data_IF_322177733914
#
_entry.id   IF_322177733914
#
_cell.length_a   1.000
_cell.length_b   1.000
_cell.length_c   1.000
_cell.angle_alpha   90.00
_cell.angle_beta   90.00
_cell.angle_gamma   90.00
#
_symmetry.space_group_name_H-M   'P 1'
#
loop_
_entity.id
_entity.type
_entity.pdbx_description
1 polymer ?
#
# COMPACT_ATOMS: atom_id res chain seq x y z
N UNK A 1 39.20 -89.22 -30.09
CA UNK A 1 37.72 -90.37 -31.07
C UNK A 1 36.62 -89.43 -29.72
N UNK A 2 35.78 -88.75 -30.35
CA UNK A 2 34.28 -88.91 -29.95
C UNK A 2 33.52 -87.99 -30.88
N UNK A 3 32.33 -88.38 -31.19
CA UNK A 3 31.70 -87.89 -31.82
C UNK A 3 30.66 -87.31 -31.55
N UNK A 4 30.24 -85.60 -31.89
CA UNK A 4 29.74 -84.47 -31.98
C UNK A 4 27.74 -84.99 -32.06
N UNK A 5 27.36 -84.71 -30.60
CA UNK A 5 25.80 -84.54 -30.89
C UNK A 5 25.64 -82.96 -30.80
N UNK A 6 24.38 -82.94 -32.28
CA UNK A 6 23.75 -81.37 -32.45
C UNK A 6 22.84 -81.75 -32.16
N UNK A 7 22.15 -80.76 -31.22
CA UNK A 7 20.93 -80.23 -30.72
C UNK A 7 20.24 -79.37 -31.43
N UNK A 8 18.98 -79.78 -32.42
CA UNK A 8 17.83 -78.58 -32.90
C UNK A 8 17.67 -77.37 -31.64
N UNK A 9 17.85 -76.18 -32.53
CA UNK A 9 16.90 -75.11 -31.63
C UNK A 9 15.99 -74.88 -31.95
N UNK A 10 15.02 -74.97 -30.99
CA UNK A 10 13.32 -74.10 -31.20
C UNK A 10 13.68 -72.84 -31.09
N UNK A 11 12.88 -72.02 -31.97
CA UNK A 11 12.72 -70.73 -32.19
C UNK A 11 11.32 -70.38 -31.86
N UNK A 12 11.23 -70.32 -30.28
CA UNK A 12 9.40 -69.81 -30.11
C UNK A 12 9.61 -68.49 -30.07
N UNK A 13 8.66 -67.88 -31.41
CA UNK A 13 8.29 -66.68 -31.59
C UNK A 13 7.12 -65.97 -30.52
N UNK A 14 7.66 -65.23 -29.75
CA UNK A 14 6.71 -64.49 -28.51
C UNK A 14 6.18 -63.37 -29.64
N UNK A 15 4.90 -63.57 -29.34
CA UNK A 15 3.83 -62.16 -30.03
C UNK A 15 3.83 -60.96 -28.96
N UNK A 16 4.74 -60.42 -28.39
CA UNK A 16 4.02 -59.28 -27.89
C UNK A 16 2.90 -58.67 -28.22
N UNK A 17 1.87 -58.61 -27.89
CA UNK A 17 0.90 -57.95 -27.83
C UNK A 17 0.89 -56.68 -27.14
N UNK A 18 1.13 -54.97 -27.92
CA UNK A 18 1.58 -53.89 -27.10
C UNK A 18 0.03 -53.49 -27.28
N UNK A 19 -0.21 -53.33 -25.78
CA UNK A 19 -1.63 -52.38 -25.15
C UNK A 19 -0.91 -51.54 -25.08
N UNK A 20 -1.38 -50.28 -26.48
CA UNK A 20 -1.37 -48.43 -26.53
C UNK A 20 -2.66 -48.04 -25.89
N UNK A 21 -2.01 -47.51 -24.40
CA UNK A 21 -2.50 -47.18 -23.72
C UNK A 21 -2.24 -45.57 -24.07
N UNK A 22 -3.08 -45.20 -24.78
CA UNK A 22 -3.34 -43.63 -24.99
C UNK A 22 -4.14 -42.63 -23.77
N UNK A 23 -2.74 -42.84 -22.91
CA UNK A 23 -2.97 -41.40 -21.67
C UNK A 23 -3.18 -40.31 -22.75
N UNK A 24 -4.89 -39.64 -22.87
CA UNK A 24 -5.35 -38.82 -23.08
C UNK A 24 -5.10 -37.33 -22.11
N UNK A 25 -4.01 -37.18 -21.81
CA UNK A 25 -3.88 -35.96 -21.34
C UNK A 25 -4.95 -34.94 -21.56
N UNK A 26 -5.72 -35.05 -20.84
CA UNK A 26 -7.15 -33.38 -21.01
C UNK A 26 -6.05 -32.35 -20.37
N UNK A 27 -5.32 -31.66 -21.56
CA UNK A 27 -4.86 -30.44 -21.03
C UNK A 27 -5.64 -29.71 -21.14
N UNK A 28 -6.53 -29.54 -19.79
CA UNK A 28 -7.51 -28.29 -19.40
C UNK A 28 -6.32 -26.85 -19.69
N UNK A 29 -7.00 -26.70 -20.38
CA UNK A 29 -6.25 -24.63 -20.68
C UNK A 29 -7.19 -24.04 -19.30
N UNK A 30 -5.83 -23.57 -18.22
CA UNK A 30 -6.35 -23.29 -17.39
C UNK A 30 -7.22 -21.89 -17.66
N UNK A 31 -8.56 -22.42 -17.06
CA UNK A 31 -9.97 -21.75 -17.46
C UNK A 31 -9.46 -20.37 -16.86
N UNK A 32 -9.80 -19.30 -17.71
CA UNK A 32 -9.40 -17.63 -17.58
C UNK A 32 -9.93 -17.37 -16.07
N UNK A 33 -9.89 -17.23 -15.14
CA UNK A 33 -10.76 -17.05 -13.56
C UNK A 33 -11.67 -15.71 -14.35
N UNK A 34 -13.04 -16.39 -14.28
CA UNK A 34 -14.28 -15.28 -14.41
C UNK A 34 -14.26 -14.49 -13.26
N UNK A 35 -15.07 -13.25 -13.59
CA UNK A 35 -15.48 -12.22 -12.75
C UNK A 35 -17.06 -12.83 -12.49
N UNK A 36 -17.18 -13.31 -11.03
CA UNK A 36 -18.70 -13.54 -10.64
C UNK A 36 -19.53 -13.05 -10.70
N UNK A 37 -20.40 -13.47 -11.13
CA UNK A 37 -21.77 -12.90 -11.66
C UNK A 37 -22.76 -13.28 -10.56
N UNK A 38 -23.72 -12.75 -10.51
CA UNK A 38 -25.29 -12.73 -9.56
C UNK A 38 -26.80 -12.69 -9.81
N UNK A 39 -27.59 -13.55 -9.53
CA UNK A 39 -28.76 -13.26 -10.23
C UNK A 39 -29.49 -12.00 -9.72
N UNK A 40 -29.30 -11.28 -8.29
CA UNK A 40 -29.89 -10.71 -7.92
C UNK A 40 -28.71 -9.43 -7.83
N UNK A 41 -28.97 -7.76 -7.29
CA UNK A 41 -28.26 -7.15 -6.64
C UNK A 41 -27.93 -7.23 -5.34
N UNK A 42 -28.72 -7.78 -4.25
CA UNK A 42 -28.40 -8.17 -3.01
C UNK A 42 -27.90 -9.25 -3.02
N UNK A 43 -27.92 -10.36 -3.71
CA UNK A 43 -26.51 -11.48 -3.46
C UNK A 43 -25.19 -11.20 -4.04
N UNK A 44 -24.65 -9.60 -4.44
CA UNK A 44 -23.76 -9.20 -5.17
C UNK A 44 -23.46 -8.44 -3.99
N UNK A 45 -24.23 -7.64 -3.19
CA UNK A 45 -23.96 -6.57 -2.25
C UNK A 45 -23.63 -8.22 -0.55
N UNK A 46 -24.25 -9.10 -0.75
CA UNK A 46 -24.11 -10.06 0.58
C UNK A 46 -22.48 -10.43 0.01
N UNK A 47 -22.12 -11.10 -0.85
CA UNK A 47 -21.06 -12.05 -1.19
C UNK A 47 -19.81 -10.80 -0.86
N UNK A 48 -19.82 -8.99 -1.16
CA UNK A 48 -19.25 -8.52 -1.27
C UNK A 48 -18.91 -8.00 0.43
N UNK A 49 -19.86 -7.58 1.37
CA UNK A 49 -19.82 -7.78 2.83
C UNK A 49 -19.16 -9.19 3.55
N UNK A 50 -19.30 -10.30 2.90
CA UNK A 50 -19.01 -11.56 3.26
C UNK A 50 -17.35 -11.58 3.17
N UNK A 51 -17.07 -11.06 1.79
CA UNK A 51 -15.28 -10.88 1.29
C UNK A 51 -14.98 -9.96 2.41
N UNK A 52 -15.50 -8.86 2.56
CA UNK A 52 -15.06 -7.61 3.63
C UNK A 52 -14.84 -8.08 5.27
N UNK A 53 -15.50 -9.12 5.56
CA UNK A 53 -16.10 -9.18 7.30
C UNK A 53 -14.91 -10.51 7.42
N UNK A 54 -14.46 -11.42 6.15
CA UNK A 54 -13.25 -12.52 6.37
C UNK A 54 -12.14 -11.98 6.19
N UNK A 55 -12.03 -10.80 5.82
CA UNK A 55 -10.96 -10.05 4.98
C UNK A 55 -10.08 -11.12 3.72
N UNK A 56 -11.20 -12.25 3.01
CA UNK A 56 -10.90 -13.32 2.37
C UNK A 56 -10.91 -12.68 1.02
N UNK A 57 -9.45 -12.19 0.50
CA UNK A 57 -8.18 -11.83 -0.80
C UNK A 57 -9.24 -12.48 -2.26
N UNK A 58 -8.83 -14.24 -2.19
CA UNK A 58 -9.46 -15.11 -3.43
C UNK A 58 -11.20 -14.44 -3.22
N UNK A 59 -11.72 -14.36 -2.26
CA UNK A 59 -13.57 -13.69 -2.63
C UNK A 59 -13.71 -12.81 -3.47
N UNK A 60 -12.94 -11.63 -2.72
CA UNK A 60 -12.92 -10.09 -3.26
C UNK A 60 -12.45 -10.02 -4.72
N UNK A 61 -10.97 -11.05 -5.25
CA UNK A 61 -10.69 -10.89 -6.32
C UNK A 61 -11.63 -12.21 -7.44
N UNK A 62 -12.65 -12.86 -6.72
CA UNK A 62 -13.41 -13.79 -7.77
C UNK A 62 -14.75 -12.66 -8.15
N UNK A 63 -14.91 -11.88 -6.99
CA UNK A 63 -16.03 -10.63 -6.77
C UNK A 63 -15.77 -9.27 -8.31
N UNK A 64 -14.68 -8.86 -8.09
CA UNK A 64 -14.12 -7.69 -8.92
C UNK A 64 -13.04 -8.42 -10.16
N UNK A 65 -12.75 -9.39 -10.18
CA UNK A 65 -11.91 -10.60 -11.76
C UNK A 65 -10.80 -10.05 -11.19
N UNK A 66 -10.10 -11.52 -11.62
CA UNK A 66 -8.71 -11.60 -11.26
C UNK A 66 -7.27 -10.61 -11.47
N UNK A 67 -8.09 -9.85 -12.35
CA UNK A 67 -7.21 -8.17 -13.25
C UNK A 67 -8.12 -7.06 -12.02
N UNK A 68 -8.23 -7.34 -11.25
CA UNK A 68 -7.87 -5.99 -10.60
C UNK A 68 -7.44 -6.10 -9.10
N UNK A 69 -6.56 -7.18 -8.87
CA UNK A 69 -5.90 -7.28 -8.06
C UNK A 69 -5.19 -5.51 -7.21
N UNK A 70 -4.66 -5.12 -8.50
CA UNK A 70 -3.46 -4.25 -8.24
C UNK A 70 -4.83 -2.77 -7.44
N UNK A 71 -5.83 -2.83 -8.23
CA UNK A 71 -6.91 -1.57 -8.02
C UNK A 71 -7.59 -2.02 -6.59
N UNK A 72 -7.75 -3.13 -5.92
CA UNK A 72 -8.37 -3.62 -4.63
C UNK A 72 -7.64 -3.65 -3.68
N UNK A 73 -6.45 -3.70 -3.49
CA UNK A 73 -5.14 -3.94 -2.75
C UNK A 73 -4.48 -2.70 -3.33
N UNK A 74 -4.13 -1.88 -1.84
CA UNK A 74 -3.13 -0.48 -2.51
C UNK A 74 -1.95 -0.77 -1.72
N UNK A 75 -1.33 -1.98 -1.65
CA UNK A 75 -0.25 -2.33 -0.89
C UNK A 75 0.13 -1.90 0.62
N UNK A 76 -0.61 -1.95 0.86
CA UNK A 76 -0.64 -1.36 2.51
C UNK A 76 -1.88 -1.79 2.96
N UNK A 77 -1.32 -3.62 3.60
CA UNK A 77 -2.22 -4.06 4.18
C UNK A 77 -3.07 -3.49 5.32
N UNK A 78 -2.62 -2.90 6.28
CA UNK A 78 -3.28 -2.24 7.36
C UNK A 78 -4.32 -1.52 6.67
N UNK A 79 -4.37 -0.59 6.04
CA UNK A 79 -5.10 0.53 5.68
C UNK A 79 -6.23 -0.02 4.71
N UNK A 80 -6.00 -1.37 3.66
CA UNK A 80 -7.04 -2.68 3.39
C UNK A 80 -8.07 -3.03 3.90
N UNK A 81 -7.34 -3.40 5.43
CA UNK A 81 -8.06 -4.13 6.32
C UNK A 81 -9.29 -3.21 6.52
N UNK A 82 -8.55 -1.99 6.93
CA UNK A 82 -9.40 -1.08 7.93
C UNK A 82 -10.28 -0.62 6.88
N UNK A 83 -9.85 0.06 6.01
CA UNK A 83 -11.38 0.01 4.54
C UNK A 83 -12.62 -0.86 4.40
N UNK A 84 -12.14 -2.35 4.47
CA UNK A 84 -12.72 -3.27 4.28
C UNK A 84 -13.49 -3.60 6.00
N UNK A 85 -12.98 -3.21 6.96
CA UNK A 85 -14.16 -3.29 8.21
C UNK A 85 -14.73 -2.61 8.21
N UNK A 86 -14.51 -0.92 7.84
CA UNK A 86 -15.35 0.45 7.77
C UNK A 86 -16.56 0.05 6.48
N UNK A 87 -16.21 -0.52 5.39
CA UNK A 87 -17.23 -0.89 4.87
C UNK A 87 -18.12 -2.04 5.26
N UNK A 88 -17.87 -2.85 5.83
CA UNK A 88 -18.44 -3.96 6.59
C UNK A 88 -19.33 -3.30 7.96
N UNK A 89 -19.08 -2.30 8.46
CA UNK A 89 -19.85 -1.65 9.92
C UNK A 89 -20.78 -0.78 9.09
N UNK A 90 -20.52 -0.06 7.81
CA UNK A 90 -21.78 0.77 7.42
C UNK A 90 -22.35 0.10 6.74
N UNK A 91 -21.87 -1.24 6.52
CA UNK A 91 -22.93 -1.92 5.33
C UNK A 91 -23.93 -1.94 6.37
N UNK A 92 -23.84 -2.48 7.39
CA UNK A 92 -23.90 -3.25 8.77
C UNK A 92 -25.52 -2.34 9.74
N UNK A 93 -25.36 -0.72 9.26
CA UNK A 93 -25.95 0.25 9.56
C UNK A 93 -27.09 0.15 8.72
N UNK A 94 -27.14 0.45 7.42
CA UNK A 94 -28.02 0.78 6.48
C UNK A 94 -27.29 0.44 4.78
N UNK A 95 -27.57 -0.53 4.58
CA UNK A 95 -27.35 -0.17 2.51
C UNK A 95 -28.33 -0.54 1.79
N UNK A 96 -28.30 0.18 0.73
CA UNK A 96 -29.62 0.32 -0.68
C UNK A 96 -28.81 0.27 -1.80
N UNK A 97 -29.55 -0.24 -2.84
CA UNK A 97 -29.11 0.16 -4.20
C UNK A 97 -30.07 1.55 -4.99
N UNK A 98 -29.43 2.06 -5.38
CA UNK A 98 -29.74 3.67 -6.42
C UNK A 98 -29.52 2.75 -7.42
N UNK A 99 -30.67 2.83 -7.78
CA UNK A 99 -30.91 3.10 -9.89
C UNK A 99 -30.63 3.94 -10.69
N UNK A 100 -29.51 3.78 -11.68
CA UNK A 100 -29.07 5.04 -12.42
C UNK A 100 -29.70 4.89 -13.54
N UNK A 101 -29.73 6.09 -14.64
CA UNK A 101 -30.45 6.16 -15.72
C UNK A 101 -30.13 5.14 -16.63
N UNK A 102 -28.99 4.55 -16.99
CA UNK A 102 -28.28 3.46 -17.97
C UNK A 102 -28.74 2.03 -17.39
N UNK A 103 -29.54 1.93 -15.99
CA UNK A 103 -29.86 0.83 -15.77
C UNK A 103 -28.91 0.19 -14.64
N UNK A 104 -27.60 0.40 -14.59
CA UNK A 104 -26.82 0.22 -13.58
C UNK A 104 -27.56 0.49 -12.45
N UNK A 105 -26.38 0.21 -11.07
CA UNK A 105 -26.84 0.05 -9.87
C UNK A 105 -25.94 0.50 -9.05
N UNK A 106 -25.52 1.52 -8.07
CA UNK A 106 -24.41 1.74 -6.85
C UNK A 106 -25.14 1.65 -5.77
N UNK A 107 -24.20 0.84 -4.74
CA UNK A 107 -24.60 0.36 -3.57
C UNK A 107 -24.13 1.22 -2.73
N UNK A 108 -25.74 1.75 -1.76
CA UNK A 108 -25.20 3.03 -0.98
C UNK A 108 -24.60 2.23 0.39
N UNK A 109 -24.07 2.99 0.99
CA UNK A 109 -23.93 2.25 2.43
C UNK A 109 -23.64 3.15 3.55
N UNK A 110 -23.79 2.75 5.12
CA UNK A 110 -24.14 3.53 6.14
C UNK A 110 -25.59 4.67 6.16
N UNK A 111 -25.86 5.13 6.76
CA UNK A 111 -26.46 6.52 7.31
C UNK A 111 -26.54 7.78 6.68
N UNK A 112 -25.18 7.78 5.89
CA UNK A 112 -24.61 8.96 4.95
C UNK A 112 -25.15 9.06 3.62
N UNK A 113 -25.51 7.31 3.07
CA UNK A 113 -25.85 6.92 1.79
C UNK A 113 -24.22 7.14 1.04
N UNK A 114 -23.76 6.68 1.35
CA UNK A 114 -21.95 6.34 0.96
C UNK A 114 -22.06 5.94 0.10
N UNK A 115 -21.70 6.39 -1.38
CA UNK A 115 -22.10 5.35 -2.38
C UNK A 115 -20.23 4.55 -2.62
N UNK A 116 -20.90 3.50 -3.15
CA UNK A 116 -19.44 2.18 -3.13
C UNK A 116 -19.12 2.35 -4.60
N UNK A 117 -17.66 2.86 -4.96
CA UNK A 117 -17.13 3.32 -5.67
C UNK A 117 -17.50 2.60 -7.40
N UNK A 118 -17.29 1.22 -7.16
CA UNK A 118 -17.63 0.44 -7.94
C UNK A 118 -19.09 -0.17 -8.85
N UNK A 119 -19.41 0.72 -9.81
CA UNK A 119 -21.17 0.11 -10.13
C UNK A 119 -21.32 -1.55 -10.84
N UNK A 120 -22.82 -1.75 -10.19
CA UNK A 120 -23.17 -3.17 -10.37
C UNK A 120 -24.23 -3.19 -11.84
N UNK A 121 -23.41 -3.45 -12.57
CA UNK A 121 -23.80 -3.78 -14.64
C UNK A 121 -24.51 -5.18 -14.39
N UNK A 122 -25.63 -4.90 -15.61
CA UNK A 122 -25.86 -6.72 -15.86
C UNK A 122 -24.89 -6.86 -17.42
N UNK A 123 -24.62 -8.23 -17.43
CA UNK A 123 -24.30 -8.83 -18.46
C UNK A 123 -25.45 -9.26 -19.51
N UNK A 124 -24.73 -9.68 -20.65
CA UNK A 124 -25.90 -10.13 -21.78
C UNK A 124 -26.60 -11.14 -21.26
N UNK A 125 -26.48 -11.94 -20.66
CA UNK A 125 -27.47 -12.81 -19.62
C UNK A 125 -28.40 -12.17 -18.46
N UNK A 126 -28.21 -11.02 -18.57
CA UNK A 126 -29.30 -10.60 -17.65
C UNK A 126 -28.58 -10.46 -15.78
N UNK A 127 -27.64 -11.17 -16.21
CA UNK A 127 -26.56 -11.47 -14.57
C UNK A 127 -26.01 -10.14 -14.06
N UNK A 128 -25.88 -10.18 -12.70
CA UNK A 128 -25.00 -8.49 -12.59
C UNK A 128 -23.73 -8.98 -11.92
N UNK A 129 -23.18 -7.99 -12.46
CA UNK A 129 -21.74 -7.89 -11.81
C UNK A 129 -21.15 -6.48 -11.63
N UNK A 130 -20.04 -6.66 -10.74
CA UNK A 130 -19.33 -5.42 -10.56
C UNK A 130 -18.43 -4.79 -11.40
N UNK A 131 -18.59 -3.81 -12.16
CA UNK A 131 -17.90 -3.18 -13.35
C UNK A 131 -16.94 -2.28 -13.00
N UNK A 132 -15.62 -3.56 -12.83
CA UNK A 132 -14.06 -2.49 -12.00
C UNK A 132 -13.80 -1.89 -12.42
N UNK A 133 -13.89 -1.95 -14.28
CA UNK A 133 -13.38 -0.99 -15.13
C UNK A 133 -13.21 0.25 -14.86
N UNK A 134 -15.29 0.44 -14.69
CA UNK A 134 -16.48 1.60 -14.60
C UNK A 134 -15.72 2.27 -13.36
N UNK A 135 -15.31 1.31 -12.58
CA UNK A 135 -15.41 2.28 -10.68
C UNK A 135 -13.63 2.44 -10.57
N UNK A 136 -12.72 1.82 -11.90
CA UNK A 136 -11.35 2.16 -11.60
C UNK A 136 -10.81 3.97 -11.05
N UNK A 137 -11.29 4.93 -11.92
CA UNK A 137 -10.99 5.92 -11.84
C UNK A 137 -11.28 6.41 -10.19
N UNK A 138 -12.72 6.00 -9.52
CA UNK A 138 -13.06 6.32 -8.86
C UNK A 138 -12.90 6.02 -7.40
N UNK A 139 -12.30 4.29 -7.63
CA UNK A 139 -11.40 4.19 -6.66
C UNK A 139 -10.14 4.23 -6.04
N UNK A 140 -9.35 4.64 -7.51
CA UNK A 140 -8.28 5.59 -7.30
C UNK A 140 -8.07 6.68 -6.55
N UNK A 141 -8.94 7.78 -7.35
CA UNK A 141 -9.15 9.25 -6.74
C UNK A 141 -9.21 9.62 -5.34
N UNK A 142 -10.32 8.41 -5.05
CA UNK A 142 -10.88 8.27 -3.36
C UNK A 142 -9.46 7.93 -2.35
N UNK A 143 -8.53 6.57 -3.05
CA UNK A 143 -7.61 6.16 -2.11
C UNK A 143 -6.28 7.55 -2.50
N UNK A 144 -5.96 7.56 -3.57
CA UNK A 144 -4.80 9.08 -3.27
C UNK A 144 -5.48 10.27 -2.79
N UNK A 145 -6.36 10.91 -3.08
CA UNK A 145 -6.59 12.00 -2.48
C UNK A 145 -6.88 11.47 -0.70
N UNK A 146 -7.10 10.94 -0.15
CA UNK A 146 -6.87 10.33 1.20
C UNK A 146 -5.54 10.42 1.64
N UNK A 147 -4.62 9.26 1.16
CA UNK A 147 -3.83 9.36 1.61
C UNK A 147 -2.91 10.18 1.29
N UNK A 148 -2.81 11.28 0.41
CA UNK A 148 -2.19 12.21 0.01
C UNK A 148 -2.77 13.78 1.38
N UNK A 149 -4.02 13.65 1.84
CA UNK A 149 -4.53 14.08 2.63
C UNK A 149 -3.61 13.86 4.19
N UNK A 150 -3.99 12.70 4.53
CA UNK A 150 -3.21 12.06 5.44
C UNK A 150 -1.63 12.66 5.65
N UNK A 151 -0.97 12.72 4.71
CA UNK A 151 0.41 12.77 3.84
C UNK A 151 0.70 14.33 4.81
N UNK A 152 0.27 15.30 4.38
CA UNK A 152 0.06 16.60 4.70
C UNK A 152 0.11 16.70 6.19
N UNK A 153 -0.96 16.18 7.22
CA UNK A 153 -0.70 15.72 8.14
C UNK A 153 0.07 15.58 9.00
N UNK A 154 0.45 14.14 8.55
CA UNK A 154 2.00 13.26 8.78
C UNK A 154 3.08 14.65 8.90
N UNK A 155 2.95 15.00 7.51
CA UNK A 155 4.25 16.11 7.27
C UNK A 155 4.66 16.43 8.49
N UNK A 156 3.13 17.69 8.78
CA UNK A 156 3.11 18.68 9.61
C UNK A 156 3.84 17.65 11.37
N UNK A 157 2.89 17.18 11.65
CA UNK A 157 3.18 16.16 12.79
C UNK A 157 4.65 15.46 13.20
N UNK A 158 5.27 15.31 12.07
CA UNK A 158 7.00 15.42 11.71
C UNK A 158 7.91 16.45 11.99
N UNK A 159 7.32 17.34 11.63
CA UNK A 159 8.23 18.81 11.40
C UNK A 159 7.78 19.28 13.23
N UNK A 160 6.72 19.02 13.27
CA UNK A 160 6.35 20.16 14.96
C UNK A 160 7.10 18.73 16.00
N UNK A 161 7.33 17.52 15.70
CA UNK A 161 8.00 16.88 16.54
C UNK A 161 9.57 16.85 16.39
N UNK A 162 10.15 17.28 15.25
CA UNK A 162 11.54 17.29 14.90
C UNK A 162 11.57 18.94 15.68
N UNK A 163 11.11 19.48 15.67
CA UNK A 163 11.00 21.24 16.70
C UNK A 163 11.25 20.89 17.98
N UNK A 164 10.45 19.97 19.02
CA UNK A 164 10.40 19.44 19.93
C UNK A 164 11.63 19.10 20.35
N UNK A 165 11.64 17.98 20.04
CA UNK A 165 12.94 17.43 19.70
C UNK A 165 14.38 18.34 19.98
N UNK A 166 14.33 18.94 19.18
CA UNK A 166 15.73 20.09 18.96
C UNK A 166 15.73 20.82 19.99
N UNK A 167 14.38 21.04 20.92
CA UNK A 167 14.46 22.22 22.02
C UNK A 167 15.21 21.24 23.51
N UNK A 168 15.17 19.70 23.23
CA UNK A 168 15.52 19.09 24.68
C UNK A 168 16.64 18.24 24.41
N UNK A 169 17.82 18.04 25.47
CA UNK A 169 18.55 17.08 25.62
C UNK A 169 18.50 15.99 25.20
N UNK A 170 18.89 14.88 24.77
CA UNK A 170 18.70 13.74 24.50
C UNK A 170 19.97 12.41 24.53
N UNK A 171 19.79 11.36 25.07
CA UNK A 171 20.85 10.98 25.25
C UNK A 171 22.26 10.91 25.93
N UNK A 172 22.07 12.11 26.92
CA UNK A 172 23.16 12.94 27.29
C UNK A 172 24.22 13.88 26.10
N UNK A 173 23.17 13.99 25.36
CA UNK A 173 23.95 15.11 24.05
C UNK A 173 22.87 16.42 24.62
N UNK A 174 23.72 17.39 24.26
CA UNK A 174 23.17 18.43 23.98
C UNK A 174 21.98 18.55 23.86
N UNK A 175 20.64 19.57 23.64
CA UNK A 175 20.04 20.40 23.03
C UNK A 175 20.49 20.88 21.69
N UNK A 176 19.39 21.40 20.97
CA UNK A 176 19.57 21.88 19.56
C UNK A 176 20.40 21.25 18.56
N UNK A 177 20.00 19.83 18.51
CA UNK A 177 20.40 18.91 17.59
C UNK A 177 18.97 18.56 16.89
N UNK A 178 18.54 17.85 15.89
CA UNK A 178 17.43 17.63 15.42
C UNK A 178 17.30 16.15 14.93
N UNK A 179 16.41 15.38 15.19
CA UNK A 179 16.50 13.46 14.88
C UNK A 179 16.82 13.37 13.88
N UNK A 180 18.09 12.37 13.50
CA UNK A 180 18.67 11.46 12.48
C UNK A 180 17.60 10.66 12.03
N UNK A 181 16.59 9.85 12.77
CA UNK A 181 15.44 9.38 12.12
C UNK A 181 14.19 9.27 12.81
N UNK A 182 13.34 8.82 12.35
CA UNK A 182 12.19 8.84 12.90
C UNK A 182 11.73 7.86 13.83
N UNK A 183 12.30 7.00 13.73
CA UNK A 183 12.11 5.62 14.81
C UNK A 183 13.45 5.62 15.61
N UNK A 184 13.46 5.60 17.11
CA UNK A 184 14.96 5.41 17.78
C UNK A 184 15.34 4.07 17.72
N UNK A 185 16.42 3.75 18.12
CA UNK A 185 17.07 2.61 18.19
C UNK A 185 16.56 1.67 19.37
N UNK A 186 16.58 0.66 19.28
CA UNK A 186 15.98 0.10 21.06
C UNK A 186 17.10 0.84 21.85
N UNK A 187 16.37 1.58 22.97
CA UNK A 187 16.96 1.55 24.18
C UNK A 187 17.70 2.96 24.65
N UNK A 188 17.15 3.78 23.12
CA UNK A 188 17.72 5.16 22.79
C UNK A 188 16.67 6.11 22.77
N UNK A 189 17.34 7.51 22.50
CA UNK A 189 16.26 8.78 22.16
C UNK A 189 17.27 9.41 20.89
N UNK A 190 17.47 8.37 20.01
CA UNK A 190 18.31 9.19 18.97
C UNK A 190 17.38 9.35 17.74
N UNK A 191 16.03 9.15 17.71
CA UNK A 191 14.53 9.22 16.53
C UNK A 191 13.79 10.29 17.54
N UNK A 192 12.63 10.29 16.68
CA UNK A 192 11.60 10.87 17.07
C UNK A 192 10.17 10.62 17.79
N UNK A 193 10.49 8.96 17.51
CA UNK A 193 9.87 8.01 18.57
C UNK A 193 10.98 7.24 19.08
N UNK A 194 10.20 6.99 20.40
CA UNK A 194 10.85 5.75 21.42
C UNK A 194 9.76 5.32 22.35
N UNK A 195 9.98 3.76 22.41
CA UNK A 195 8.77 3.96 23.67
C UNK A 195 9.17 4.05 25.05
N UNK A 196 7.90 5.46 25.51
CA UNK A 196 8.20 5.75 26.63
C UNK A 196 7.60 4.95 27.70
N UNK A 197 8.60 4.73 28.98
CA UNK A 197 8.29 4.01 29.98
C UNK A 197 7.85 5.18 31.08
N UNK A 198 7.13 4.74 32.13
CA UNK A 198 6.48 5.35 33.25
C UNK A 198 7.97 6.38 33.85
N UNK A 199 7.35 7.77 33.91
CA UNK A 199 8.80 8.54 34.47
C UNK A 199 9.71 9.05 33.34
N UNK A 200 9.80 8.28 32.60
CA UNK A 200 10.78 9.10 30.95
C UNK A 200 9.94 9.82 30.26
N UNK A 201 10.73 10.92 29.39
CA UNK A 201 9.99 11.94 28.72
C UNK A 201 9.15 10.98 27.91
N UNK A 202 7.83 11.92 26.84
CA UNK A 202 7.26 11.40 26.34
C UNK A 202 8.55 11.73 25.12
N UNK A 203 7.94 10.24 23.87
CA UNK A 203 8.88 10.72 22.54
C UNK A 203 7.75 12.03 21.54
N UNK A 204 8.72 12.65 20.87
CA UNK A 204 7.77 13.73 20.09
C UNK A 204 6.60 13.25 19.17
N UNK A 205 6.95 12.56 18.54
CA UNK A 205 6.45 11.51 17.62
C UNK A 205 5.53 10.35 18.37
N UNK A 206 5.36 10.50 19.41
CA UNK A 206 4.17 9.65 20.48
C UNK A 206 2.83 9.46 20.15
N UNK A 207 2.10 10.79 19.85
CA UNK A 207 0.61 11.13 19.21
C UNK A 207 0.30 10.24 18.12
N UNK A 208 1.77 10.41 17.30
CA UNK A 208 0.99 10.24 15.84
C UNK A 208 1.51 8.63 16.23
N UNK A 209 2.57 7.64 16.43
CA UNK A 209 2.84 6.59 16.51
C UNK A 209 1.41 5.66 17.50
N UNK A 210 1.47 6.69 18.96
CA UNK A 210 -0.21 6.49 19.43
C UNK A 210 -1.38 6.14 18.34
N UNK A 211 -1.42 6.68 17.04
CA UNK A 211 -2.86 6.77 16.14
C UNK A 211 -2.28 5.72 15.29
N UNK A 212 -1.20 5.86 14.81
CA UNK A 212 -0.81 4.26 14.08
C UNK A 212 -0.93 3.39 14.26
N UNK A 213 -0.66 2.85 15.57
CA UNK A 213 -1.14 1.65 16.66
C UNK A 213 -1.88 1.29 16.46
N UNK A 214 -3.13 2.77 17.08
CA UNK A 214 -4.68 2.38 16.98
C UNK A 214 -5.34 1.88 15.83
N UNK A 215 -4.77 2.48 14.59
CA UNK A 215 -5.11 1.60 13.33
C UNK A 215 -4.59 0.00 12.90
N UNK A 216 -3.56 0.02 13.69
CA UNK A 216 -2.62 -1.68 13.42
C UNK A 216 -1.69 -1.46 12.49
N UNK A 217 -1.07 -0.13 12.75
CA UNK A 217 0.37 -0.36 12.21
C UNK A 217 1.48 -0.21 13.61
N UNK A 218 2.50 -0.51 12.95
CA UNK A 218 3.70 -1.44 14.23
C UNK A 218 4.76 -0.22 13.92
N UNK A 219 5.24 0.55 14.91
CA UNK A 219 6.68 1.24 14.27
C UNK A 219 7.62 -0.12 14.94
N UNK A 220 8.13 -0.16 13.84
CA UNK A 220 9.44 -1.08 13.45
C UNK A 220 10.47 -0.06 13.06
N UNK A 221 11.85 -0.27 13.20
CA UNK A 221 13.23 0.61 12.67
C UNK A 221 13.30 0.57 11.16
N UNK A 222 12.93 -0.72 10.53
CA UNK A 222 13.54 -2.00 9.72
C UNK A 222 12.75 -2.10 8.82
N UNK A 223 11.08 -1.75 9.20
CA UNK A 223 10.33 -1.98 7.99
C UNK A 223 10.00 -1.01 7.57
N UNK A 224 9.98 -1.97 6.29
CA UNK A 224 9.63 -1.21 4.88
C UNK A 224 7.87 -1.40 4.75
N UNK A 225 7.54 -0.59 5.26
CA UNK A 225 5.77 -0.90 5.35
C UNK A 225 5.31 0.37 5.43
N UNK A 226 4.55 0.22 4.25
CA UNK A 226 4.02 1.96 3.74
C UNK A 226 3.25 2.43 5.14
N UNK A 227 3.07 3.45 5.34
CA UNK A 227 2.01 4.11 6.37
C UNK A 227 1.39 5.01 5.71
N UNK A 228 -0.46 4.82 5.41
CA UNK A 228 -0.93 5.27 3.85
C UNK A 228 -0.30 5.44 3.05
N UNK A 229 0.18 4.38 2.75
CA UNK A 229 -0.06 4.12 1.01
C UNK A 229 1.79 4.83 1.02
N UNK A 230 2.26 5.52 1.91
CA UNK A 230 3.60 6.22 1.40
C UNK A 230 4.88 5.83 2.28
N UNK A 231 6.07 6.12 1.82
CA UNK A 231 7.25 5.97 2.40
C UNK A 231 7.92 6.88 2.80
N UNK A 232 8.76 7.24 4.02
CA UNK A 232 9.61 8.42 4.09
C UNK A 232 10.81 7.93 4.48
N UNK A 233 11.61 9.12 3.96
CA UNK A 233 13.32 8.77 4.30
C UNK A 233 13.73 10.27 4.63
N UNK A 234 14.48 10.40 5.72
CA UNK A 234 15.51 11.64 5.87
C UNK A 234 16.63 12.44 4.99
N UNK A 235 16.50 13.57 4.69
CA UNK A 235 17.51 14.22 4.00
C UNK A 235 18.50 14.20 4.41
N UNK A 236 19.84 14.47 4.03
CA UNK A 236 21.34 15.01 4.95
C UNK A 236 22.02 16.25 4.52
N UNK A 237 21.05 17.09 3.78
CA UNK A 237 21.73 18.40 3.30
C UNK A 237 20.25 18.64 2.86
N UNK A 238 20.56 20.11 1.95
CA UNK A 238 19.92 21.16 1.32
C UNK A 238 20.38 21.81 0.39
N UNK A 239 20.53 21.65 -0.78
CA UNK A 239 21.01 22.01 -2.11
C UNK A 239 21.24 24.35 -1.78
N UNK A 240 21.63 24.96 -3.04
CA UNK A 240 21.97 25.98 -3.16
C UNK A 240 20.45 27.07 -3.56
N UNK A 241 19.65 25.98 -4.30
CA UNK A 241 18.16 26.28 -4.68
C UNK A 241 17.07 26.13 -3.14
N UNK A 242 18.04 25.82 -2.11
CA UNK A 242 17.12 26.42 -1.00
C UNK A 242 16.99 27.45 -0.19
N UNK A 243 16.03 28.20 0.48
CA UNK A 243 16.02 29.11 1.02
C UNK A 243 17.29 29.16 2.48
N UNK A 244 18.08 30.12 2.19
CA UNK A 244 18.92 30.06 3.02
C UNK A 244 20.41 29.29 2.41
N UNK A 245 20.40 28.94 1.48
CA UNK A 245 21.54 28.41 0.25
C UNK A 245 21.95 26.60 0.78
N UNK A 246 23.07 26.60 0.42
CA UNK A 246 23.54 24.78 0.59
C UNK A 246 23.84 24.79 2.24
N UNK A 247 23.99 23.86 2.69
CA UNK A 247 24.07 23.17 4.05
C UNK A 247 24.27 21.99 4.23
N UNK A 248 25.07 21.48 4.94
CA UNK A 248 25.38 19.69 5.24
C UNK A 248 24.05 19.93 6.43
N UNK A 249 23.39 19.31 6.92
CA UNK A 249 22.26 18.69 7.85
C UNK A 249 22.91 18.18 9.28
N UNK A 250 24.07 17.39 9.06
CA UNK A 250 24.50 16.21 9.48
C UNK A 250 26.59 17.00 9.47
N UNK A 251 26.33 17.42 11.06
CA UNK A 251 27.76 17.87 10.93
C UNK A 251 28.24 17.00 11.93
N UNK A 252 29.26 16.22 12.08
CA UNK A 252 29.82 15.23 12.79
C UNK A 252 28.94 14.44 12.99
N UNK A 253 28.27 13.80 12.46
CA UNK A 253 27.68 12.45 12.65
C UNK A 253 26.52 13.61 14.01
N UNK A 254 26.00 13.98 13.56
CA UNK A 254 24.70 15.31 14.27
C UNK A 254 24.02 16.47 13.61
N UNK A 255 22.44 15.83 13.61
CA UNK A 255 21.51 16.88 12.51
C UNK A 255 21.46 18.56 13.65
N UNK A 256 22.89 18.81 13.54
CA UNK A 256 23.02 20.53 13.97
C UNK A 256 22.51 21.27 12.97
N UNK A 257 23.11 21.28 11.44
CA UNK A 257 22.64 22.35 10.56
C UNK A 257 21.36 22.43 10.13
N UNK A 258 20.56 21.75 10.23
CA UNK A 258 18.84 21.16 9.90
C UNK A 258 18.22 20.09 9.64
N UNK A 259 17.43 20.39 9.33
CA UNK A 259 16.58 18.56 8.73
C UNK A 259 16.07 18.71 7.66
N UNK A 260 15.60 17.57 6.70
CA UNK A 260 14.41 17.58 6.09
C UNK A 260 14.11 16.29 5.49
N UNK A 261 13.07 16.21 5.21
CA UNK A 261 12.58 14.60 5.00
C UNK A 261 11.44 14.74 3.35
N UNK A 262 11.65 13.80 3.11
CA UNK A 262 10.55 13.51 1.99
C UNK A 262 9.73 12.22 1.65
N UNK A 263 8.86 12.65 1.68
CA UNK A 263 7.72 11.01 1.76
C UNK A 263 7.04 11.01 0.35
N UNK A 264 6.78 9.81 -0.12
CA UNK A 264 6.67 9.36 -1.35
C UNK A 264 5.59 8.71 -1.51
N UNK A 265 4.99 8.10 -2.78
CA UNK A 265 3.80 7.06 -2.88
C UNK A 265 4.69 6.08 -2.72
N UNK A 266 4.52 4.79 -2.10
CA UNK A 266 5.11 3.43 -2.32
C UNK A 266 4.69 2.81 -3.83
N UNK A 267 3.15 3.25 -3.99
CA UNK A 267 3.23 2.87 -5.39
C UNK A 267 2.76 4.39 -6.60
N UNK A 268 3.45 4.48 -7.10
CA UNK A 268 2.65 6.17 -7.93
C UNK A 268 1.63 5.85 -8.67
N UNK A 269 0.37 6.55 -8.76
CA UNK A 269 -0.69 6.19 -9.49
C UNK A 269 -1.56 5.15 -8.66
N UNK A 270 -1.67 4.71 -7.94
CA UNK A 270 -1.95 3.98 -6.68
C UNK A 270 -1.92 4.72 -5.74
N UNK A 271 -1.30 4.25 -4.78
CA UNK A 271 -1.56 4.61 -3.26
C UNK A 271 -0.92 6.27 -3.47
N UNK A 272 -0.75 6.94 -4.39
CA UNK A 272 -0.17 8.52 -4.01
C UNK A 272 0.06 8.53 -6.03
N UNK A 273 -0.04 10.79 -6.30
CA UNK A 273 0.81 10.57 -6.94
C UNK A 273 1.88 11.99 -6.77
N UNK A 274 1.46 12.65 -5.96
CA UNK A 274 2.46 13.70 -5.21
C UNK A 274 3.40 13.39 -4.13
N UNK A 275 4.39 13.68 -4.41
CA UNK A 275 5.52 13.37 -3.28
C UNK A 275 6.05 14.71 -2.65
N UNK A 276 6.04 14.64 -1.29
CA UNK A 276 6.14 16.02 -0.44
C UNK A 276 8.04 16.00 0.28
N UNK A 277 8.00 17.20 0.34
CA UNK A 277 9.18 17.52 0.97
C UNK A 277 8.72 18.80 2.08
N UNK A 278 9.40 18.39 3.41
CA UNK A 278 9.65 19.55 4.24
C UNK A 278 10.89 19.73 4.87
N UNK A 279 11.44 20.87 5.29
CA UNK A 279 12.70 21.08 5.90
C UNK A 279 12.24 21.96 7.75
N UNK A 280 13.51 22.08 8.08
CA UNK A 280 13.19 23.12 9.22
C UNK A 280 12.80 24.13 9.32
N UNK A 281 11.94 25.19 7.71
CA UNK A 281 11.87 26.19 8.07
C UNK A 281 10.28 26.20 8.21
N UNK A 282 9.57 24.62 7.90
CA UNK A 282 8.02 24.20 8.09
C UNK A 282 7.01 24.16 7.19
N UNK A 283 7.82 24.94 5.88
CA UNK A 283 7.44 25.06 4.63
C UNK A 283 6.90 23.21 3.85
N UNK A 284 5.90 22.99 3.68
CA UNK A 284 5.45 21.78 2.74
C UNK A 284 5.26 21.97 1.55
N UNK A 285 6.56 21.58 0.71
CA UNK A 285 6.45 21.19 -0.83
C UNK A 285 5.75 20.13 -1.31
N UNK A 286 4.92 19.88 -2.54
CA UNK A 286 4.49 19.09 -3.11
C UNK A 286 4.79 19.10 -4.71
N UNK A 287 5.34 17.69 -5.13
CA UNK A 287 5.61 17.61 -6.74
C UNK A 287 5.07 16.33 -6.66
N UNK A 288 4.64 16.47 -8.26
CA UNK A 288 4.50 15.08 -9.15
C UNK A 288 5.99 15.12 -10.13
N UNK A 289 6.21 13.60 -9.36
CA UNK A 289 7.94 13.11 -9.72
C UNK A 289 7.43 12.14 -11.19
N UNK A 290 6.04 11.92 -11.31
CA UNK A 290 6.01 11.08 -12.64
C UNK A 290 6.49 9.19 -12.32
N UNK A 291 6.08 8.53 -13.03
CA UNK A 291 6.25 6.76 -13.09
C UNK A 291 7.80 6.31 -12.57
N UNK A 292 8.83 7.60 -12.43
CA UNK A 292 9.98 7.52 -11.72
C UNK A 292 9.78 7.99 -10.25
N UNK A 293 9.14 7.75 -9.80
CA UNK A 293 9.03 8.70 -8.08
C UNK A 293 9.40 7.36 -7.12
N UNK A 294 9.77 6.62 -7.27
CA UNK A 294 10.53 5.71 -6.31
C UNK A 294 12.04 5.57 -6.73
N UNK A 295 12.47 5.52 -7.60
CA UNK A 295 13.39 5.86 -8.16
C UNK A 295 14.52 7.33 -7.54
N UNK A 296 13.18 8.31 -8.16
CA UNK A 296 14.27 9.73 -7.91
C UNK A 296 14.06 9.61 -6.23
N UNK A 297 12.96 9.38 -5.74
CA UNK A 297 12.94 9.60 -4.23
C UNK A 297 14.00 9.09 -3.80
N UNK A 298 14.34 7.80 -3.75
CA UNK A 298 15.42 6.89 -3.23
C UNK A 298 16.54 7.42 -3.46
N UNK A 299 16.88 8.40 -4.36
CA UNK A 299 18.26 8.57 -4.99
C UNK A 299 18.22 10.22 -4.29
N UNK A 300 17.24 10.56 -4.01
CA UNK A 300 17.21 12.27 -3.56
C UNK A 300 18.31 12.22 -2.15
N UNK A 301 19.33 12.93 -1.62
CA UNK A 301 20.01 13.26 -0.74
C UNK A 301 19.83 14.45 -0.34
N UNK A 302 19.49 15.63 -0.52
CA UNK A 302 19.30 17.21 -0.01
C UNK A 302 17.94 17.50 -0.36
N UNK A 303 17.39 18.35 0.92
CA UNK A 303 16.43 19.33 0.06
C UNK A 303 16.51 20.11 -1.33
N UNK A 304 16.22 19.95 -2.18
CA UNK A 304 16.49 20.59 -3.20
C UNK A 304 14.87 21.34 -4.28
N UNK A 305 14.81 22.14 -3.84
CA UNK A 305 13.40 22.51 -4.03
C UNK A 305 13.89 23.67 -5.20
N UNK A 306 13.62 22.77 -6.67
CA UNK A 306 13.72 23.57 -8.12
C UNK A 306 12.51 24.61 -8.11
N UNK A 307 12.21 25.38 -9.05
CA UNK A 307 10.64 26.07 -9.66
C UNK A 307 9.80 25.22 -9.48
N UNK A 308 9.93 23.76 -9.44
CA UNK A 308 8.95 22.86 -10.13
C UNK A 308 7.75 22.81 -9.02
N UNK A 309 8.70 22.39 -7.63
CA UNK A 309 7.59 22.16 -6.19
C UNK A 309 6.98 23.16 -6.05
N UNK A 310 5.39 22.62 -5.63
CA UNK A 310 4.65 23.69 -5.04
C UNK A 310 4.26 23.44 -3.84
N UNK A 311 4.21 24.79 -2.98
CA UNK A 311 3.85 25.14 -2.01
C UNK A 311 2.50 24.46 -1.40
N UNK A 312 1.83 23.46 -0.65
CA UNK A 312 1.29 22.78 -0.38
C UNK A 312 -0.03 24.11 -0.26
N UNK A 313 -1.04 23.78 -0.46
CA UNK A 313 -2.48 24.46 0.12
C UNK A 313 -2.49 26.35 -0.97
N UNK A 314 -1.44 26.31 -1.99
CA UNK A 314 -1.63 27.47 -2.95
C UNK A 314 -1.63 27.45 -3.89
#
# INVERSE_FOLDING_TARGET
MSPRHLRPVFTTRLLLLGLIISLAACNKKPEKASIQVFAFPDDASTALVTAAKSHDQNAALAIFGPDSKELIFSGDAVQDKNIADAFAARYGVMHRWRKMPDGDQILLVGADNYPFPIPLKKNGDGQWFFDTAAGRDEVLSRRIGRNELAMIDVCGAVADAQAEYYVHPHDGQPAKQYAAKFISDPGKQNGLYWKSTEGQPASPLGPLAAFATGEGYTAKPDAHTPFHGYYFRMLKGQSDKAPGGAKEYEINGKMTGGFAFVAYPAEYGNSGVMTFMINQDGVLLQKDLGKTTTETATAMSEFDPDASWKIVGQ
#
